data_IF_009736702310
#
_entry.id   IF_009736702310
#
_cell.length_a   1.000
_cell.length_b   1.000
_cell.length_c   1.000
_cell.angle_alpha   90.00
_cell.angle_beta   90.00
_cell.angle_gamma   90.00
#
_symmetry.space_group_name_H-M   'P 1'
#
loop_
_entity.id
_entity.type
_entity.pdbx_description
1 polymer ?
#
# COMPACT_ATOMS: atom_id res chain seq x y z
N UNK A 1 0.86 -39.55 1.00
CA UNK A 1 2.22 -39.52 1.21
C UNK A 1 1.91 -38.21 -0.24
N UNK A 2 2.56 -36.96 0.23
CA UNK A 2 2.13 -35.71 -1.02
C UNK A 2 3.13 -36.06 -2.30
N UNK A 3 2.33 -35.37 -3.57
CA UNK A 3 3.06 -36.09 -4.83
C UNK A 3 4.46 -35.01 -4.83
N UNK A 4 5.83 -36.14 -5.13
CA UNK A 4 7.19 -35.66 -5.35
C UNK A 4 7.28 -34.08 -5.52
N UNK A 5 6.54 -33.43 -6.54
CA UNK A 5 6.66 -32.18 -6.86
C UNK A 5 5.96 -30.91 -6.10
N UNK A 6 4.71 -31.83 -4.71
CA UNK A 6 4.50 -30.60 -4.25
C UNK A 6 5.62 -29.90 -3.35
N UNK A 7 6.90 -30.29 -3.09
CA UNK A 7 7.66 -29.40 -2.22
C UNK A 7 7.95 -28.30 -3.04
N UNK A 8 8.19 -28.32 -4.75
CA UNK A 8 8.07 -26.96 -5.35
C UNK A 8 7.06 -26.00 -5.69
N UNK A 9 6.03 -26.60 -5.32
CA UNK A 9 4.85 -26.07 -5.46
C UNK A 9 3.87 -25.34 -4.21
N UNK A 10 4.14 -26.25 -3.08
CA UNK A 10 3.62 -25.88 -2.01
C UNK A 10 4.40 -24.86 -1.14
N UNK A 11 4.46 -23.69 -1.49
CA UNK A 11 5.22 -22.19 -1.01
C UNK A 11 4.47 -21.76 0.08
N UNK A 12 4.68 -21.38 1.24
CA UNK A 12 3.89 -21.26 2.85
C UNK A 12 4.39 -19.71 2.60
N UNK A 13 3.50 -18.96 2.25
CA UNK A 13 3.41 -18.09 2.56
C UNK A 13 4.58 -17.11 4.00
N UNK A 14 5.27 -16.78 3.65
CA UNK A 14 5.86 -15.93 5.35
C UNK A 14 5.04 -15.11 6.20
N UNK A 15 4.95 -15.22 7.33
CA UNK A 15 4.24 -14.61 8.06
C UNK A 15 4.37 -13.12 8.33
N UNK A 16 4.17 -11.86 8.61
CA UNK A 16 4.40 -10.68 8.52
C UNK A 16 5.54 -10.37 9.21
N UNK A 17 6.44 -11.02 10.39
CA UNK A 17 7.56 -10.76 11.30
C UNK A 17 8.60 -10.67 10.46
N UNK A 18 8.26 -11.81 9.39
CA UNK A 18 9.20 -12.49 8.64
C UNK A 18 9.66 -11.75 7.20
N UNK A 19 8.37 -11.54 6.65
CA UNK A 19 8.60 -10.78 5.80
C UNK A 19 8.64 -9.05 6.14
N UNK A 20 8.89 -8.78 7.16
CA UNK A 20 9.60 -7.13 7.46
C UNK A 20 11.52 -7.44 7.96
N UNK A 21 11.82 -8.23 8.23
CA UNK A 21 13.02 -8.95 8.81
C UNK A 21 13.84 -8.84 7.16
N UNK A 22 13.17 -9.95 6.26
CA UNK A 22 13.99 -10.41 4.91
C UNK A 22 13.82 -8.96 4.06
N UNK A 23 13.00 -7.88 4.34
CA UNK A 23 12.55 -7.43 3.42
C UNK A 23 13.43 -6.16 3.69
N UNK A 24 13.47 -5.78 5.18
CA UNK A 24 14.42 -4.62 5.82
C UNK A 24 15.96 -5.22 5.38
N UNK A 25 16.37 -6.25 5.37
CA UNK A 25 17.76 -6.95 4.97
C UNK A 25 18.21 -6.63 3.94
N UNK A 26 17.28 -6.73 3.06
CA UNK A 26 17.37 -6.83 1.58
C UNK A 26 17.55 -5.07 1.55
N UNK A 27 16.24 -4.55 2.00
CA UNK A 27 16.84 -3.04 1.89
C UNK A 27 18.06 -2.59 2.11
N UNK A 28 18.92 -2.75 2.89
CA UNK A 28 19.99 -2.42 3.52
C UNK A 28 20.94 -2.93 2.65
N UNK A 29 20.97 -3.74 2.01
CA UNK A 29 22.02 -4.39 1.15
C UNK A 29 22.00 -4.04 -0.42
N UNK A 30 20.61 -3.65 -1.11
CA UNK A 30 20.26 -2.91 -2.14
C UNK A 30 20.63 -1.45 -1.91
N UNK A 31 20.56 -0.17 -0.65
CA UNK A 31 20.07 0.28 -0.82
C UNK A 31 21.07 1.06 0.06
N UNK A 32 21.69 0.67 1.34
CA UNK A 32 22.96 1.06 2.48
C UNK A 32 24.12 1.59 1.26
N UNK A 33 24.80 2.67 1.77
CA UNK A 33 25.98 3.10 1.13
C UNK A 33 27.18 2.60 2.73
N UNK A 34 27.66 1.51 2.60
CA UNK A 34 28.75 0.94 3.39
C UNK A 34 30.27 1.61 4.06
N UNK A 35 30.16 2.26 2.78
CA UNK A 35 31.57 3.41 3.20
C UNK A 35 31.57 4.39 3.82
N UNK A 36 30.06 4.99 4.19
CA UNK A 36 29.14 5.99 5.02
C UNK A 36 28.06 5.59 5.56
N UNK A 37 28.23 4.53 6.99
CA UNK A 37 27.09 3.96 7.85
C UNK A 37 26.42 5.03 7.91
N UNK A 38 26.87 6.16 8.82
CA UNK A 38 25.78 6.86 9.29
C UNK A 38 25.31 8.41 7.87
N UNK A 39 25.00 7.61 7.08
CA UNK A 39 24.21 8.72 5.98
C UNK A 39 23.47 9.27 5.94
N UNK A 40 22.82 10.64 5.63
CA UNK A 40 21.23 11.14 6.12
C UNK A 40 20.60 10.14 5.17
N UNK A 41 21.14 9.70 3.91
CA UNK A 41 20.27 8.65 3.34
C UNK A 41 19.95 7.12 3.89
N UNK A 42 20.69 6.25 4.78
CA UNK A 42 20.73 5.37 5.06
C UNK A 42 20.16 5.42 6.40
N UNK A 43 20.11 6.59 7.07
CA UNK A 43 18.87 6.95 8.48
C UNK A 43 17.17 6.86 7.17
N UNK A 44 17.21 7.47 6.58
CA UNK A 44 15.55 7.80 5.53
C UNK A 44 15.40 6.21 5.16
N UNK A 45 16.25 5.50 4.72
CA UNK A 45 16.50 4.04 4.47
C UNK A 45 15.23 3.34 5.80
N UNK A 46 16.47 3.40 6.75
CA UNK A 46 15.70 3.12 8.42
C UNK A 46 14.73 3.20 8.58
N UNK A 47 14.28 4.78 8.49
CA UNK A 47 13.03 5.90 8.99
C UNK A 47 11.93 5.11 8.46
N UNK A 48 12.29 4.68 6.84
CA UNK A 48 10.72 4.31 6.62
C UNK A 48 10.40 3.14 6.72
N UNK A 49 10.94 2.22 7.35
CA UNK A 49 10.95 0.79 7.99
C UNK A 49 10.08 0.83 9.68
N UNK A 50 10.77 2.06 10.27
CA UNK A 50 10.51 2.50 11.39
C UNK A 50 8.76 2.49 12.23
N UNK A 51 8.20 2.71 11.03
CA UNK A 51 6.22 2.18 11.07
C UNK A 51 6.27 0.90 11.59
N UNK A 52 7.09 -0.05 10.76
CA UNK A 52 6.56 -1.29 10.86
C UNK A 52 6.60 -2.26 12.32
N UNK A 53 7.29 -2.07 13.41
CA UNK A 53 7.36 -2.76 13.96
C UNK A 53 6.04 -1.95 15.05
N UNK A 54 5.38 -0.54 15.13
CA UNK A 54 4.26 -0.22 16.05
C UNK A 54 3.24 -1.31 14.57
N UNK A 55 3.36 -1.07 13.66
CA UNK A 55 2.06 -1.91 12.63
C UNK A 55 1.63 -3.05 13.30
N UNK A 56 3.60 -3.83 13.78
CA UNK A 56 3.51 -5.44 14.12
C UNK A 56 2.74 -5.52 15.52
N UNK A 57 2.98 -5.08 15.98
CA UNK A 57 2.28 -5.12 17.77
C UNK A 57 0.90 -4.60 17.93
N UNK A 58 0.23 -3.76 16.74
CA UNK A 58 -1.13 -3.16 17.24
C UNK A 58 -1.68 -4.74 16.15
N UNK A 59 -1.03 -5.40 15.38
CA UNK A 59 -1.68 -6.61 14.40
C UNK A 59 -1.66 -7.78 15.60
N UNK A 60 -0.67 -7.88 16.76
CA UNK A 60 -0.69 -8.95 17.32
C UNK A 60 -1.64 -8.90 18.50
N UNK A 61 -2.27 -8.09 18.36
CA UNK A 61 -3.05 -7.06 19.58
C UNK A 61 -2.02 -7.47 21.30
N UNK A 62 -0.74 -7.15 20.89
CA UNK A 62 0.14 -7.29 22.27
C UNK A 62 0.31 -6.08 22.05
N UNK A 63 0.68 -5.23 23.34
CA UNK A 63 0.96 -3.85 23.34
C UNK A 63 0.52 -2.72 22.76
N UNK A 64 -0.57 -2.56 22.51
CA UNK A 64 -1.15 -1.77 21.87
C UNK A 64 -0.84 -0.16 21.92
N UNK A 65 -0.41 0.40 23.38
CA UNK A 65 -0.16 1.51 23.34
C UNK A 65 0.88 1.71 22.87
N UNK A 66 1.72 0.66 23.16
CA UNK A 66 3.31 0.71 22.65
C UNK A 66 3.46 0.85 21.47
N UNK A 67 2.74 0.60 20.21
CA UNK A 67 1.99 0.29 18.51
C UNK A 67 2.39 1.87 18.11
N UNK A 68 1.06 2.63 18.93
CA UNK A 68 0.44 3.95 18.59
C UNK A 68 1.62 4.67 19.01
N UNK A 69 2.08 4.66 20.24
CA UNK A 69 3.37 4.97 20.69
C UNK A 69 4.28 5.27 19.70
N UNK A 70 5.00 3.78 18.82
CA UNK A 70 6.00 3.88 17.90
C UNK A 70 5.67 4.54 16.43
N UNK A 71 4.45 4.41 16.40
CA UNK A 71 4.16 5.13 14.88
C UNK A 71 4.16 6.62 15.28
N UNK A 72 3.45 7.38 15.98
CA UNK A 72 3.53 8.27 16.27
C UNK A 72 5.15 8.53 16.74
N UNK A 73 5.72 7.93 17.28
CA UNK A 73 7.44 8.49 17.16
C UNK A 73 8.21 8.23 15.43
N UNK A 74 7.99 7.37 14.90
CA UNK A 74 7.75 7.39 13.54
C UNK A 74 7.56 8.64 12.44
N UNK A 75 6.33 8.77 12.65
CA UNK A 75 5.73 10.08 12.24
C UNK A 75 6.16 11.53 13.02
N UNK A 76 6.40 11.73 13.89
CA UNK A 76 7.12 12.77 14.88
C UNK A 76 9.00 12.71 14.16
N UNK A 77 9.61 11.67 13.86
CA UNK A 77 10.99 11.36 12.98
C UNK A 77 10.47 11.84 11.93
N UNK A 78 9.90 11.74 11.04
CA UNK A 78 9.34 11.74 9.45
C UNK A 78 9.43 13.27 9.61
N UNK A 79 8.43 14.07 10.46
CA UNK A 79 8.49 15.36 10.46
C UNK A 79 9.47 15.98 10.98
N UNK A 80 10.13 15.98 11.57
CA UNK A 80 11.57 16.78 12.54
C UNK A 80 12.62 15.82 11.13
N UNK A 81 12.74 15.48 10.27
CA UNK A 81 13.60 14.67 9.39
C UNK A 81 13.39 16.02 8.06
N UNK A 82 11.81 16.11 7.80
CA UNK A 82 11.69 16.90 6.99
C UNK A 82 11.68 18.67 6.82
N UNK A 83 11.72 18.84 8.73
CA UNK A 83 12.06 20.24 8.85
C UNK A 83 13.54 20.50 8.68
N UNK A 84 14.26 19.26 8.94
CA UNK A 84 16.52 19.30 9.09
C UNK A 84 16.43 19.45 7.85
N UNK A 85 15.60 18.64 6.21
CA UNK A 85 16.16 18.81 5.00
C UNK A 85 15.99 20.90 4.77
N UNK A 86 15.36 21.05 5.43
CA UNK A 86 15.35 22.53 5.32
C UNK A 86 16.54 23.37 5.40
N UNK A 87 17.12 22.64 6.22
CA UNK A 87 18.40 23.66 6.97
C UNK A 87 20.20 22.66 6.17
N UNK A 88 19.64 21.63 5.47
CA UNK A 88 20.44 20.72 5.19
C UNK A 88 21.06 21.09 3.70
N UNK A 89 22.03 21.12 3.39
CA UNK A 89 22.96 21.74 2.54
C UNK A 89 22.43 20.48 1.05
N UNK A 90 22.16 20.65 -0.39
CA UNK A 90 21.97 19.25 -1.15
C UNK A 90 23.29 19.30 -1.34
N UNK A 91 23.68 17.64 -1.22
CA UNK A 91 24.64 16.67 -1.67
C UNK A 91 24.27 15.82 -2.77
N UNK A 92 25.34 15.75 -3.70
CA UNK A 92 24.60 14.99 -4.98
C UNK A 92 24.22 13.67 -4.81
N UNK A 93 22.86 13.25 -5.40
CA UNK A 93 22.48 11.76 -4.67
C UNK A 93 23.32 10.76 -5.18
N UNK A 94 23.33 9.75 -4.50
CA UNK A 94 23.83 8.52 -4.34
C UNK A 94 22.99 7.74 -4.98
N UNK A 95 23.92 7.11 -5.83
CA UNK A 95 23.38 5.49 -6.87
C UNK A 95 22.95 4.76 -5.90
N UNK A 96 21.70 3.96 -6.07
CA UNK A 96 21.62 2.47 -5.73
C UNK A 96 22.77 1.67 -5.76
N UNK A 97 22.92 0.56 -4.91
CA UNK A 97 24.35 -0.60 -5.37
C UNK A 97 24.05 -1.19 -6.54
N UNK A 98 22.78 -1.83 -7.06
CA UNK A 98 22.01 -2.54 -7.83
C UNK A 98 22.10 -1.57 -9.01
N UNK A 99 22.57 -1.85 -10.35
CA UNK A 99 21.87 -1.75 -12.31
C UNK A 99 20.85 -1.49 -11.89
N UNK A 100 20.52 -0.38 -13.11
CA UNK A 100 18.56 0.15 -13.35
C UNK A 100 18.35 -1.58 -13.93
N UNK A 101 18.93 -2.78 -14.73
CA UNK A 101 18.15 -3.49 -15.15
C UNK A 101 17.71 -4.85 -14.10
N UNK A 102 19.00 -5.24 -12.99
CA UNK A 102 18.66 -5.16 -11.66
C UNK A 102 17.79 -4.60 -11.12
N UNK A 103 17.45 -3.21 -10.70
CA UNK A 103 16.50 -3.01 -9.70
C UNK A 103 15.22 -3.22 -10.77
N UNK A 104 14.66 -2.78 -12.10
CA UNK A 104 13.84 -3.36 -12.77
C UNK A 104 13.62 -4.60 -12.71
N UNK A 105 14.12 -5.56 -12.73
CA UNK A 105 14.13 -7.29 -12.63
C UNK A 105 13.38 -7.77 -11.18
N UNK A 106 14.39 -6.88 -9.96
CA UNK A 106 13.43 -7.32 -8.88
C UNK A 106 12.37 -6.47 -9.06
N UNK A 107 11.68 -5.40 -9.22
CA UNK A 107 10.58 -4.49 -9.09
C UNK A 107 9.21 -5.49 -9.85
N UNK A 108 10.08 -5.85 -10.95
CA UNK A 108 8.88 -6.66 -11.61
C UNK A 108 8.75 -8.12 -10.76
N UNK A 109 9.74 -8.80 -10.64
CA UNK A 109 9.50 -10.27 -9.50
C UNK A 109 8.71 -9.86 -8.36
N UNK A 110 9.16 -8.63 -7.83
CA UNK A 110 8.58 -8.25 -6.39
C UNK A 110 7.16 -7.70 -6.72
N UNK A 111 6.37 -7.60 -8.11
CA UNK A 111 5.18 -6.76 -8.68
C UNK A 111 4.40 -8.13 -8.77
N UNK A 112 4.44 -9.55 -9.42
CA UNK A 112 4.37 -10.33 -10.15
C UNK A 112 4.29 -11.18 -8.45
N UNK A 113 4.98 -11.09 -7.26
CA UNK A 113 5.11 -12.01 -6.18
C UNK A 113 3.78 -11.60 -5.29
N UNK A 114 3.81 -10.12 -5.52
CA UNK A 114 2.28 -8.87 -5.26
C UNK A 114 1.37 -9.93 -5.37
N UNK A 115 1.15 -9.97 -6.84
CA UNK A 115 0.15 -10.61 -7.52
C UNK A 115 -0.22 -12.09 -7.05
N UNK A 116 0.89 -12.96 -7.04
CA UNK A 116 0.60 -14.34 -6.56
C UNK A 116 -0.03 -14.53 -5.27
N UNK A 117 0.68 -12.99 -4.14
CA UNK A 117 -0.08 -13.30 -3.22
C UNK A 117 -1.19 -12.85 -3.01
N UNK A 118 -1.65 -12.57 -3.80
CA UNK A 118 -3.37 -11.86 -3.76
C UNK A 118 -3.98 -13.15 -4.55
N UNK A 119 -3.43 -13.69 -4.95
CA UNK A 119 -4.09 -14.93 -6.03
C UNK A 119 -4.24 -15.99 -4.70
N UNK A 120 -3.28 -16.49 -4.00
CA UNK A 120 -3.56 -17.73 -2.77
C UNK A 120 -4.26 -17.35 -1.94
N UNK A 121 -3.91 -16.64 -1.03
CA UNK A 121 -4.64 -15.69 0.18
C UNK A 121 -6.47 -16.45 0.11
N UNK A 122 -6.70 -16.31 -1.35
CA UNK A 122 -8.46 -16.18 -1.22
C UNK A 122 -8.63 -17.87 -1.00
N UNK A 123 -7.71 -18.66 -0.39
CA UNK A 123 -8.32 -20.31 -0.42
C UNK A 123 -7.99 -20.67 0.75
N UNK A 124 -7.63 -20.05 1.57
CA UNK A 124 -7.27 -21.10 3.13
C UNK A 124 -8.24 -21.35 3.62
N UNK A 125 -9.89 -22.18 3.36
CA UNK A 125 -10.42 -22.75 4.82
C UNK A 125 -10.06 -23.71 5.99
N UNK A 126 -10.25 -23.02 6.60
CA UNK A 126 -10.04 -23.72 8.13
C UNK A 126 -9.76 -25.78 8.12
N UNK A 127 -8.31 -25.72 8.33
CA UNK A 127 -7.97 -27.61 8.52
C UNK A 127 -9.31 -27.99 9.28
N UNK A 128 -10.11 -29.04 8.46
CA UNK A 128 -11.00 -30.15 8.94
C UNK A 128 -10.03 -30.78 10.43
N UNK A 129 -10.97 -30.45 11.85
CA UNK A 129 -10.18 -31.28 12.89
C UNK A 129 -10.39 -32.98 12.50
N UNK A 130 -9.15 -34.14 12.67
CA UNK A 130 -9.68 -35.07 12.79
C UNK A 130 -9.41 -35.33 13.69
N UNK A 131 -10.37 -34.95 15.13
CA UNK A 131 -10.35 -35.60 16.44
C UNK A 131 -11.39 -36.06 16.81
N UNK A 132 -12.71 -35.28 15.79
CA UNK A 132 -14.05 -35.72 16.12
C UNK A 132 -14.90 -37.06 15.92
N UNK A 133 -15.68 -37.78 16.41
CA UNK A 133 -15.76 -38.78 16.42
C UNK A 133 -16.88 -39.14 14.88
N UNK A 134 -16.92 -40.11 14.30
CA UNK A 134 -18.05 -39.97 12.99
C UNK A 134 -19.25 -39.44 13.06
N UNK A 135 -20.19 -40.02 14.40
CA UNK A 135 -21.25 -39.61 14.35
C UNK A 135 -21.51 -38.05 14.74
N UNK A 136 -20.31 -37.55 15.34
CA UNK A 136 -21.02 -36.36 15.74
C UNK A 136 -20.37 -35.61 14.14
N UNK A 137 -19.27 -35.81 13.78
CA UNK A 137 -19.51 -35.52 12.08
C UNK A 137 -20.63 -35.63 10.89
N UNK A 138 -21.42 -36.39 11.26
CA UNK A 138 -22.62 -36.95 10.37
C UNK A 138 -23.69 -35.47 10.88
N UNK A 139 -24.01 -35.36 12.10
CA UNK A 139 -24.93 -34.09 12.72
C UNK A 139 -24.41 -32.82 12.31
N UNK A 140 -22.69 -32.67 12.41
CA UNK A 140 -22.43 -31.39 12.16
C UNK A 140 -22.36 -31.60 10.37
N UNK A 141 -22.28 -32.21 9.82
CA UNK A 141 -22.59 -32.13 8.39
C UNK A 141 -24.02 -31.72 8.18
N UNK A 142 -24.92 -32.18 8.77
CA UNK A 142 -26.22 -32.32 8.00
C UNK A 142 -26.49 -30.48 8.64
N UNK A 143 -26.11 -30.14 9.81
CA UNK A 143 -26.13 -29.15 10.15
C UNK A 143 -25.37 -27.97 9.09
N UNK A 144 -24.17 -28.84 9.21
CA UNK A 144 -23.50 -27.34 7.82
C UNK A 144 -23.84 -27.24 6.34
N UNK A 145 -24.30 -28.74 6.16
CA UNK A 145 -25.05 -28.39 4.69
C UNK A 145 -26.22 -27.35 4.52
N UNK A 146 -27.14 -27.20 5.54
CA UNK A 146 -28.36 -26.47 5.88
C UNK A 146 -27.60 -25.08 6.26
N UNK A 147 -26.60 -24.70 6.59
CA UNK A 147 -26.03 -23.43 6.72
C UNK A 147 -25.14 -22.97 5.57
N UNK A 148 -24.73 -24.25 4.81
CA UNK A 148 -23.95 -23.63 3.48
C UNK A 148 -24.90 -23.29 2.41
N UNK A 149 -26.14 -23.83 2.43
CA UNK A 149 -27.02 -23.55 1.10
C UNK A 149 -27.38 -22.01 1.54
N UNK A 150 -27.52 -21.50 2.98
CA UNK A 150 -27.74 -20.23 2.87
C UNK A 150 -26.83 -19.30 2.88
N UNK A 151 -25.20 -19.74 3.34
CA UNK A 151 -24.56 -18.94 3.21
C UNK A 151 -23.43 -18.86 1.93
N UNK A 152 -24.17 -19.84 1.31
CA UNK A 152 -23.15 -19.86 -0.35
C UNK A 152 -23.43 -18.79 -0.94
N UNK A 153 -24.93 -18.26 -0.89
CA UNK A 153 -25.19 -17.25 -1.76
C UNK A 153 -24.03 -16.01 -1.13
N UNK A 154 -23.95 -15.55 -0.03
CA UNK A 154 -23.31 -14.69 1.19
C UNK A 154 -21.84 -14.53 0.98
N UNK A 155 -21.32 -16.30 0.84
CA UNK A 155 -19.90 -16.28 0.27
C UNK A 155 -19.40 -16.10 -0.99
N UNK A 156 -20.39 -16.26 -2.27
CA UNK A 156 -20.13 -16.05 -3.62
C UNK A 156 -20.66 -14.37 -3.51
N UNK A 157 -20.90 -13.41 -2.86
CA UNK A 157 -20.87 -12.04 -2.83
C UNK A 157 -19.71 -11.60 -2.39
N UNK A 158 -19.56 -12.13 -1.39
CA UNK A 158 -18.00 -11.95 -0.14
C UNK A 158 -16.47 -12.21 -0.36
N UNK A 159 -17.14 -13.55 -1.19
CA UNK A 159 -15.79 -13.94 -2.68
C UNK A 159 -15.65 -12.70 -3.36
N UNK A 160 -16.61 -12.54 -4.61
CA UNK A 160 -16.45 -11.48 -5.46
C UNK A 160 -16.43 -10.33 -5.25
N UNK A 161 -16.67 -9.57 -3.79
CA UNK A 161 -16.00 -8.21 -3.03
C UNK A 161 -14.57 -8.72 -2.56
N UNK A 162 -14.11 -9.14 -2.05
CA UNK A 162 -12.39 -9.50 -1.76
C UNK A 162 -11.88 -9.76 -3.20
N UNK A 163 -12.20 -10.75 -4.46
CA UNK A 163 -11.75 -10.51 -5.78
C UNK A 163 -11.42 -8.57 -6.35
N UNK A 164 -12.80 -7.75 -6.33
CA UNK A 164 -13.15 -6.53 -6.57
C UNK A 164 -11.79 -5.59 -5.57
N UNK A 165 -11.81 -6.08 -4.65
CA UNK A 165 -10.88 -4.96 -3.76
C UNK A 165 -9.37 -5.53 -3.83
N UNK A 166 -9.16 -6.59 -4.11
CA UNK A 166 -7.38 -7.18 -4.42
C UNK A 166 -7.00 -6.68 -6.02
N UNK A 167 -8.05 -6.91 -6.83
CA UNK A 167 -7.71 -6.25 -8.31
C UNK A 167 -7.70 -4.77 -8.00
N UNK A 168 -8.26 -3.74 -7.63
CA UNK A 168 -8.31 -2.45 -7.23
C UNK A 168 -7.19 -2.04 -6.46
N UNK A 169 -6.68 -2.92 -5.40
CA UNK A 169 -5.38 -2.78 -4.72
C UNK A 169 -4.32 -2.93 -6.03
N UNK A 170 -4.10 -4.07 -6.29
CA UNK A 170 -2.71 -4.16 -7.31
C UNK A 170 -2.81 -3.50 -8.38
N UNK A 171 -3.98 -2.77 -8.84
CA UNK A 171 -4.19 -1.41 -9.99
C UNK A 171 -3.39 -0.17 -9.56
N UNK A 172 -3.75 0.22 -7.86
CA UNK A 172 -2.61 0.98 -7.24
C UNK A 172 -1.66 1.11 -7.21
N UNK A 173 -1.06 -0.09 -6.77
CA UNK A 173 0.25 -0.27 -6.80
C UNK A 173 0.96 -0.60 -7.83
N UNK A 174 0.30 -0.88 -9.03
CA UNK A 174 0.83 -0.54 -10.24
C UNK A 174 1.14 1.11 -10.79
N UNK A 175 0.04 2.09 -10.42
CA UNK A 175 -0.35 3.33 -10.72
C UNK A 175 1.19 4.07 -9.87
N UNK A 176 1.42 3.59 -8.51
CA UNK A 176 2.14 3.85 -7.83
C UNK A 176 3.76 3.57 -8.42
N UNK A 177 4.22 2.51 -8.49
CA UNK A 177 5.13 2.10 -9.22
C UNK A 177 5.53 3.05 -10.58
N UNK A 178 4.71 2.99 -11.04
CA UNK A 178 4.41 3.79 -12.29
C UNK A 178 4.87 4.84 -12.37
N UNK A 179 4.18 5.62 -11.25
CA UNK A 179 4.22 7.24 -10.99
C UNK A 179 5.31 7.68 -10.40
N UNK A 180 6.42 6.23 -9.42
CA UNK A 180 7.40 6.51 -8.61
C UNK A 180 8.70 6.75 -9.83
N UNK A 181 8.24 5.93 -11.07
CA UNK A 181 9.45 5.88 -12.55
C UNK A 181 9.35 7.06 -12.92
N UNK A 182 8.22 7.59 -13.76
CA UNK A 182 7.78 8.56 -14.60
C UNK A 182 8.29 9.63 -13.71
N UNK A 183 7.95 10.06 -12.62
CA UNK A 183 7.91 11.62 -11.65
C UNK A 183 9.26 11.57 -12.01
N UNK A 184 10.44 10.48 -11.38
CA UNK A 184 11.81 10.42 -11.06
C UNK A 184 12.28 10.74 -12.76
N UNK A 185 12.05 10.14 -13.97
CA UNK A 185 12.46 10.28 -15.02
C UNK A 185 12.07 11.40 -15.78
N UNK A 186 10.58 12.33 -15.58
CA UNK A 186 10.75 13.01 -16.45
C UNK A 186 10.67 14.32 -15.69
N UNK A 187 11.20 13.96 -14.09
CA UNK A 187 11.17 15.50 -13.52
C UNK A 187 13.03 15.84 -13.33
N UNK A 188 13.42 14.85 -12.61
CA UNK A 188 14.57 14.60 -12.34
C UNK A 188 15.61 13.99 -13.29
N UNK A 189 15.44 13.69 -14.18
CA UNK A 189 16.46 13.21 -15.63
C UNK A 189 17.31 12.22 -15.03
N UNK A 190 16.53 11.24 -13.52
CA UNK A 190 17.24 9.90 -13.52
C UNK A 190 16.30 8.82 -13.28
N UNK A 191 16.13 7.93 -14.43
CA UNK A 191 15.79 7.01 -14.37
C UNK A 191 15.81 6.06 -13.01
N UNK A 192 17.53 6.05 -13.16
CA UNK A 192 17.89 5.19 -11.91
C UNK A 192 17.70 5.22 -10.15
N UNK A 193 17.42 6.64 -10.38
CA UNK A 193 16.39 6.56 -8.91
C UNK A 193 14.79 6.67 -8.50
N UNK A 194 13.97 6.87 -10.00
CA UNK A 194 12.81 6.31 -10.28
C UNK A 194 12.62 4.79 -10.14
N UNK A 195 13.17 3.92 -10.42
CA UNK A 195 13.92 2.20 -10.65
C UNK A 195 14.02 1.70 -8.94
N UNK A 196 15.11 2.98 -8.61
CA UNK A 196 15.13 2.71 -6.47
C UNK A 196 14.29 2.97 -5.86
N UNK A 197 13.32 3.63 -5.93
CA UNK A 197 12.23 4.12 -5.42
C UNK A 197 10.86 3.49 -5.56
N UNK A 198 10.89 2.93 -6.69
CA UNK A 198 9.68 1.65 -7.21
C UNK A 198 9.95 0.44 -6.47
N UNK A 199 10.91 0.43 -6.87
CA UNK A 199 12.13 -1.26 -5.87
C UNK A 199 11.92 -0.66 -4.49
N UNK A 200 12.46 -0.29 -3.76
CA UNK A 200 12.35 0.13 -2.36
C UNK A 200 10.16 0.15 -1.63
N UNK A 201 9.81 0.51 -2.63
CA UNK A 201 8.25 0.85 -2.29
C UNK A 201 8.05 -0.49 -2.37
N UNK A 202 8.20 -1.28 -3.42
CA UNK A 202 7.28 -2.70 -3.38
C UNK A 202 8.14 -3.63 -2.30
N UNK A 203 9.50 -3.07 -1.61
CA UNK A 203 9.89 -3.75 -0.63
C UNK A 203 9.36 -3.45 0.94
N UNK A 204 8.74 -2.33 1.44
CA UNK A 204 8.26 -2.13 2.10
C UNK A 204 7.00 -3.01 2.10
N UNK A 205 6.77 -2.98 3.84
CA UNK A 205 5.98 -4.47 3.98
C UNK A 205 4.51 -3.83 3.58
N UNK A 206 4.64 -2.60 4.01
CA UNK A 206 3.35 -2.35 3.93
C UNK A 206 2.33 -2.19 2.59
N UNK A 207 3.37 -2.36 1.57
CA UNK A 207 2.56 -2.75 0.31
C UNK A 207 1.67 -3.99 0.19
N UNK A 208 2.40 -5.29 0.81
CA UNK A 208 1.45 -6.55 1.43
C UNK A 208 0.89 -6.23 2.54
N UNK A 209 0.72 -5.16 3.47
CA UNK A 209 -0.14 -5.24 5.03
C UNK A 209 -1.09 -4.40 3.92
N UNK A 210 -1.46 -3.63 2.75
CA UNK A 210 -2.68 -3.00 2.58
C UNK A 210 -3.59 -4.12 1.35
N UNK A 211 -3.04 -5.30 1.30
CA UNK A 211 -3.88 -6.25 0.46
C UNK A 211 -5.06 -6.69 1.21
N UNK A 212 -6.46 -6.34 0.76
CA UNK A 212 -7.47 -6.74 1.03
C UNK A 212 -7.29 -8.39 1.22
N UNK A 213 -8.09 -9.04 2.59
CA UNK A 213 -7.87 -10.21 2.85
C UNK A 213 -7.01 -11.14 3.12
N UNK A 214 -5.51 -10.52 3.36
CA UNK A 214 -4.40 -10.70 3.92
C UNK A 214 -4.40 -11.40 5.26
N UNK A 215 -3.85 -12.24 5.55
CA UNK A 215 -3.63 -12.82 7.00
C UNK A 215 -3.39 -11.77 7.95
N UNK A 216 -3.24 -10.73 7.88
CA UNK A 216 -3.17 -9.50 8.62
C UNK A 216 -4.44 -8.97 8.80
N UNK A 217 -5.79 -9.13 8.16
CA UNK A 217 -6.83 -8.33 7.99
C UNK A 217 -6.97 -6.87 8.55
N UNK A 218 -5.55 -6.25 7.84
CA UNK A 218 -5.98 -4.96 7.85
C UNK A 218 -5.78 -4.06 6.45
N UNK A 219 -5.11 -5.15 5.05
CA UNK A 219 -5.44 -4.46 3.82
C UNK A 219 -6.59 -4.01 3.76
N UNK A 220 -6.82 -2.10 3.45
CA UNK A 220 -7.76 -1.81 2.33
C UNK A 220 -7.49 -1.17 1.41
N UNK A 221 -8.11 -1.30 0.07
CA UNK A 221 -7.72 -1.03 -1.02
C UNK A 221 -7.83 0.81 -0.93
N UNK A 222 -8.81 1.45 -0.38
CA UNK A 222 -9.03 2.32 -0.09
C UNK A 222 -8.01 3.33 0.52
N UNK A 223 -6.95 2.76 0.88
CA UNK A 223 -5.41 3.46 1.53
C UNK A 223 -4.75 3.74 0.47
N UNK A 224 -4.33 2.48 -0.44
CA UNK A 224 -3.89 2.59 -2.16
C UNK A 224 -4.41 3.55 -3.08
N UNK A 225 -5.51 3.47 -2.44
CA UNK A 225 -6.13 4.78 -3.82
C UNK A 225 -5.65 6.36 -3.90
N UNK A 226 -5.94 7.01 -2.56
CA UNK A 226 -5.32 8.14 -2.38
C UNK A 226 -3.46 8.20 -2.91
N UNK A 227 -2.96 7.81 -2.37
CA UNK A 227 -1.64 7.65 -2.47
C UNK A 227 -1.32 7.60 -4.01
N UNK A 228 -1.85 6.81 -4.80
CA UNK A 228 -1.90 6.51 -6.45
C UNK A 228 -2.27 7.64 -6.97
N UNK A 229 -3.20 8.23 -6.38
CA UNK A 229 -3.52 9.87 -6.67
C UNK A 229 -2.82 10.75 -6.62
N UNK A 230 -2.38 10.86 -5.28
CA UNK A 230 -1.18 11.61 -4.85
C UNK A 230 0.01 11.34 -5.58
N UNK A 231 0.48 10.59 -6.08
CA UNK A 231 2.07 10.11 -6.88
C UNK A 231 1.45 10.55 -8.13
N UNK A 232 0.78 10.49 -8.76
CA UNK A 232 0.25 11.10 -10.22
C UNK A 232 -0.11 12.15 -10.13
N UNK A 233 -0.55 13.61 -9.18
CA UNK A 233 -0.68 14.71 -8.81
C UNK A 233 0.74 15.09 -9.33
N UNK A 234 1.57 14.45 -8.70
CA UNK A 234 3.09 14.71 -8.71
C UNK A 234 4.01 14.55 -10.03
N UNK A 235 3.48 13.61 -10.42
CA UNK A 235 3.75 13.38 -12.25
C UNK A 235 3.23 14.40 -12.52
N UNK A 236 2.18 15.15 -12.24
CA UNK A 236 1.18 16.03 -13.34
C UNK A 236 1.72 17.34 -12.99
N UNK A 237 2.46 17.38 -12.16
CA UNK A 237 2.89 18.61 -11.24
C UNK A 237 2.86 20.05 -12.06
N UNK A 238 3.68 19.69 -13.23
CA UNK A 238 3.55 20.79 -14.37
C UNK A 238 2.05 21.59 -14.92
N UNK A 239 1.11 20.78 -14.79
CA UNK A 239 -0.44 20.98 -15.14
C UNK A 239 -1.32 21.05 -14.32
N UNK A 240 -1.46 22.32 -13.13
CA UNK A 240 -1.80 22.66 -12.49
C UNK A 240 -3.54 22.06 -12.19
N UNK A 241 -3.97 22.25 -13.22
CA UNK A 241 -5.89 21.70 -13.10
C UNK A 241 -5.62 19.95 -13.14
N UNK A 242 -4.70 19.37 -13.62
CA UNK A 242 -4.69 18.03 -13.50
C UNK A 242 -4.37 17.46 -12.39
N UNK A 243 -3.20 18.00 -11.09
CA UNK A 243 -2.71 17.97 -9.97
C UNK A 243 -4.20 18.35 -9.30
N UNK A 244 -4.68 19.28 -9.54
CA UNK A 244 -5.36 19.74 -8.63
C UNK A 244 -6.74 18.71 -8.53
N UNK A 245 -7.08 18.31 -10.05
CA UNK A 245 -8.01 17.14 -9.96
C UNK A 245 -7.80 16.11 -9.08
N UNK A 246 -6.61 15.53 -9.60
CA UNK A 246 -6.37 14.32 -8.50
C UNK A 246 -5.91 13.74 -7.29
N UNK A 247 -5.82 15.49 -6.88
CA UNK A 247 -5.63 16.15 -5.42
C UNK A 247 -6.70 15.78 -4.65
N UNK A 248 -7.78 16.85 -5.22
CA UNK A 248 -9.54 16.37 -5.42
C UNK A 248 -9.70 15.17 -5.11
N UNK A 249 -9.78 14.40 -5.82
CA UNK A 249 -10.52 13.22 -6.09
C UNK A 249 -9.66 12.24 -4.59
N UNK A 250 -8.28 12.41 -4.35
CA UNK A 250 -8.01 11.73 -3.41
C UNK A 250 -8.16 12.60 -2.23
N UNK A 251 -8.53 13.52 -1.91
CA UNK A 251 -9.03 14.29 -0.51
C UNK A 251 -10.40 13.84 -0.15
N UNK A 252 -11.47 14.06 -1.91
CA UNK A 252 -12.80 14.09 -1.78
C UNK A 252 -13.10 12.22 -1.04
N UNK A 253 -12.24 11.38 -1.25
CA UNK A 253 -11.85 9.99 -0.71
C UNK A 253 -11.42 9.75 0.53
N UNK A 254 -11.05 9.98 0.80
CA UNK A 254 -10.26 10.36 1.91
C UNK A 254 -9.68 11.56 2.68
N UNK A 255 -9.81 12.11 3.83
CA UNK A 255 -9.40 13.29 4.29
C UNK A 255 -8.37 13.72 4.62
N UNK A 256 -7.24 13.14 4.39
CA UNK A 256 -5.55 13.43 4.98
C UNK A 256 -5.06 14.27 3.70
N UNK A 257 -5.13 13.77 2.65
CA UNK A 257 -4.55 14.85 1.49
C UNK A 257 -4.93 16.36 1.57
N UNK A 258 -6.15 16.80 2.23
CA UNK A 258 -6.35 18.21 2.19
C UNK A 258 -5.22 18.62 3.00
N UNK A 259 -5.01 18.07 3.90
CA UNK A 259 -3.76 18.43 5.30
C UNK A 259 -2.47 19.24 3.93
N UNK A 260 -2.55 18.97 2.33
CA UNK A 260 -1.48 18.92 1.76
C UNK A 260 -1.10 20.10 0.63
N UNK A 261 -2.82 20.65 1.18
CA UNK A 261 -3.18 21.78 -0.26
C UNK A 261 -2.95 23.04 0.31
N UNK A 262 -2.22 23.47 1.55
CA UNK A 262 -1.86 24.94 1.68
C UNK A 262 -0.84 24.92 0.67
N UNK A 263 0.49 23.85 1.26
CA UNK A 263 1.80 23.57 0.58
C UNK A 263 1.70 23.96 -1.31
N UNK A 264 0.54 23.04 -1.33
CA UNK A 264 0.46 23.14 -3.10
C UNK A 264 -0.27 24.21 -3.66
N UNK A 265 -1.34 24.61 -3.19
CA UNK A 265 -1.47 26.11 -3.07
C UNK A 265 -0.39 27.85 -3.09
N UNK A 266 0.67 27.47 -2.70
CA UNK A 266 1.56 28.21 -2.21
C UNK A 266 2.65 27.82 -3.27
N UNK A 267 2.61 26.39 -3.90
CA UNK A 267 4.07 26.27 -5.25
C UNK A 267 3.13 26.63 -6.29
N UNK A 268 1.45 26.68 -5.93
CA UNK A 268 1.32 27.35 -7.68
C UNK A 268 1.27 28.42 -7.30
N UNK A 269 1.15 29.36 -5.88
CA UNK A 269 1.06 30.96 -5.84
C UNK A 269 1.64 31.50 -7.25
N UNK A 270 0.78 32.64 -7.70
CA UNK A 270 1.02 33.35 -9.72
C UNK A 270 1.45 32.55 -10.31
N UNK A 271 0.82 31.00 -10.64
CA UNK A 271 1.59 29.96 -11.24
C UNK A 271 0.29 29.42 -12.14
N UNK A 272 -1.08 29.56 -11.38
CA UNK A 272 -2.24 29.20 -11.64
C UNK A 272 -2.93 28.51 -10.58
N UNK A 273 -2.68 28.95 -8.92
CA UNK A 273 -3.15 28.79 -7.72
C UNK A 273 -4.55 28.49 -7.94
N UNK A 274 -5.75 29.54 -8.81
CA UNK A 274 -6.73 29.23 -8.79
C UNK A 274 -7.32 27.98 -9.68
N UNK A 275 -6.67 27.73 -10.76
CA UNK A 275 -7.06 26.60 -11.46
C UNK A 275 -6.51 25.02 -11.14
N UNK A 276 -5.63 25.39 -10.16
CA UNK A 276 -4.94 23.97 -9.25
C UNK A 276 -6.41 24.07 -8.19
N UNK A 277 -7.29 25.02 -7.35
CA UNK A 277 -7.65 24.85 -6.63
C UNK A 277 -9.14 24.71 -6.97
N UNK A 278 -9.29 25.36 -8.07
CA UNK A 278 -10.81 25.25 -9.01
C UNK A 278 -11.03 23.34 -9.46
N UNK A 279 -9.67 22.80 -9.70
CA UNK A 279 -9.97 21.66 -10.05
C UNK A 279 -10.08 20.62 -9.10
N UNK A 280 -8.95 20.90 -7.60
CA UNK A 280 -8.74 20.28 -6.93
C UNK A 280 -10.87 20.56 -5.74
N UNK A 281 -11.41 21.66 -5.86
CA UNK A 281 -12.60 21.79 -6.24
C UNK A 281 -13.95 20.51 -6.62
N UNK A 282 -13.62 20.75 -7.82
CA UNK A 282 -14.20 20.04 -8.72
C UNK A 282 -13.94 18.23 -8.64
N UNK A 283 -12.51 18.33 -8.09
CA UNK A 283 -12.28 16.48 -8.09
C UNK A 283 -13.32 16.24 -6.54
N UNK A 284 -13.14 16.77 -5.73
CA UNK A 284 -13.29 16.37 -4.38
C UNK A 284 -15.14 16.26 -4.71
N UNK A 285 -16.06 17.42 -5.46
CA UNK A 285 -17.06 17.53 -5.69
C UNK A 285 -17.91 15.93 -6.49
N UNK A 286 -16.92 15.73 -7.56
CA UNK A 286 -16.83 14.09 -8.33
C UNK A 286 -17.06 13.19 -7.23
N UNK A 287 -16.47 12.84 -6.34
CA UNK A 287 -16.41 11.84 -5.26
C UNK A 287 -17.52 11.94 -4.90
N UNK A 288 -17.73 13.23 -4.36
CA UNK A 288 -18.96 13.35 -3.63
C UNK A 288 -20.28 13.26 -4.08
N UNK A 289 -20.56 13.86 -5.55
CA UNK A 289 -21.39 13.68 -6.23
C UNK A 289 -22.10 12.10 -6.70
N UNK A 290 -20.96 11.25 -6.92
CA UNK A 290 -20.54 10.28 -7.11
C UNK A 290 -20.71 9.28 -5.99
N UNK A 291 -20.67 9.67 -4.75
CA UNK A 291 -21.38 8.91 -3.49
C UNK A 291 -22.48 8.98 -3.40
N UNK A 292 -23.06 10.30 -3.22
CA UNK A 292 -24.89 11.16 -3.60
C UNK A 292 -25.66 10.13 -4.26
N UNK A 293 -24.78 9.78 -6.11
CA UNK A 293 -25.83 9.10 -6.50
C UNK A 293 -25.89 7.34 -6.45
N UNK A 294 -24.80 7.05 -6.10
CA UNK A 294 -24.76 5.83 -4.90
C UNK A 294 -25.71 5.77 -4.14
N UNK A 295 -25.75 6.56 -2.98
CA UNK A 295 -26.79 6.73 -2.30
C UNK A 295 -28.05 6.79 -2.24
N UNK A 296 -28.38 7.60 -3.53
CA UNK A 296 -30.05 7.67 -4.17
C UNK A 296 -29.99 6.24 -4.95
N UNK A 297 -29.83 5.86 -5.77
CA UNK A 297 -29.58 4.21 -6.29
C UNK A 297 -29.70 3.10 -5.04
N UNK A 298 -29.50 3.54 -3.99
CA UNK A 298 -29.47 2.48 -2.92
C UNK A 298 -30.81 2.91 -1.52
N UNK A 299 -31.63 4.09 -2.22
CA UNK A 299 -32.57 3.95 -1.14
C UNK A 299 -32.50 4.75 0.03
N UNK A 300 -30.87 5.41 0.32
CA UNK A 300 -30.40 5.55 1.53
C UNK A 300 -30.55 6.98 2.48
N UNK A 301 -31.26 7.90 1.68
CA UNK A 301 -31.80 9.33 2.11
C UNK A 301 -32.83 9.14 3.35
N UNK A 302 -31.95 9.53 4.41
CA UNK A 302 -32.69 9.60 5.74
C UNK A 302 -34.16 10.71 5.11
N UNK A 303 -34.87 10.10 5.44
CA UNK A 303 -36.62 10.96 5.42
C UNK A 303 -36.01 12.58 6.66
#
# INVERSE_FOLDING_TARGET
MNPPGSIFLDFNLPNAPTWFYFSLLLAVALFFKFGRVLSMRNLDILGLYLMVPGMLLILEGSGERLGYALLAGATGFWVFRCLLDLALVRRPALAPNLTPGGLSWLALALFVSLCAVAAREAGEQPAPDNKTPPVVQGVQRQGEALVRQQTQGQATEASTRLWVARTLAVLCHLAIVVGLVLAAGLHFQDLHAGLAAATFYLLLPYTYLLLPGTNLKIGQWYHAWPMAMLVWAVVAYRRPTLSGLLLGIAMGSVYFPALILPVWASFYWRRGAGRFLLAAVLGCGLCLAFLAVVAWIRGGWPD
#
